data_IF_761320290945
#
_entry.id   IF_761320290945
#
_cell.length_a   1.000
_cell.length_b   1.000
_cell.length_c   1.000
_cell.angle_alpha   90.00
_cell.angle_beta   90.00
_cell.angle_gamma   90.00
#
_symmetry.space_group_name_H-M   'P 1'
#
loop_
_entity.id
_entity.type
_entity.pdbx_description
1 polymer ?
#
# COMPACT_ATOMS: atom_id res chain seq x y z
N UNK A 1 -7.33 -38.07 -11.06
CA UNK A 1 -6.07 -36.10 -10.97
C UNK A 1 -6.48 -35.08 -10.24
N UNK A 2 -6.59 -35.01 -9.39
CA UNK A 2 -7.15 -33.90 -8.43
C UNK A 2 -6.28 -32.48 -8.57
N UNK A 3 -6.84 -31.21 -8.72
CA UNK A 3 -6.55 -30.00 -8.27
C UNK A 3 -7.00 -29.33 -8.90
N UNK A 4 -8.01 -28.78 -8.03
CA UNK A 4 -9.04 -27.67 -8.49
C UNK A 4 -8.10 -26.45 -8.89
N UNK A 5 -8.45 -26.28 -10.18
CA UNK A 5 -8.34 -24.64 -10.95
C UNK A 5 -8.72 -23.87 -9.81
N UNK A 6 -8.15 -23.04 -8.43
CA UNK A 6 -8.50 -22.09 -7.67
C UNK A 6 -8.47 -21.24 -8.40
N UNK A 7 -9.89 -20.62 -9.07
CA UNK A 7 -10.43 -19.39 -9.25
C UNK A 7 -9.70 -18.49 -8.98
N UNK A 8 -9.90 -17.16 -9.88
CA UNK A 8 -9.37 -15.84 -9.64
C UNK A 8 -8.21 -15.26 -9.20
N UNK A 9 -7.10 -15.61 -10.29
CA UNK A 9 -6.30 -14.57 -10.20
C UNK A 9 -6.99 -13.92 -11.17
N UNK A 10 -7.96 -12.65 -11.06
CA UNK A 10 -7.82 -11.92 -11.88
C UNK A 10 -6.66 -10.96 -11.34
N UNK A 11 -5.72 -10.23 -12.46
CA UNK A 11 -4.70 -9.47 -12.01
C UNK A 11 -4.93 -8.32 -11.06
N UNK A 12 -5.31 -8.80 -9.84
CA UNK A 12 -5.73 -7.81 -9.10
C UNK A 12 -4.75 -7.11 -8.97
N UNK A 13 -4.72 -5.99 -9.47
CA UNK A 13 -3.52 -5.32 -9.48
C UNK A 13 -3.70 -4.50 -8.03
N UNK A 14 -2.55 -5.69 -6.95
CA UNK A 14 -2.56 -5.27 -5.86
C UNK A 14 -1.19 -4.17 -5.83
N UNK A 15 -1.09 -3.01 -6.08
CA UNK A 15 0.14 -2.31 -6.05
C UNK A 15 0.11 -1.74 -4.91
N UNK A 16 1.48 -2.55 -4.58
CA UNK A 16 2.17 -2.40 -3.40
C UNK A 16 2.83 -1.13 -3.78
N UNK A 17 3.24 0.33 -2.63
CA UNK A 17 4.20 1.28 -3.40
C UNK A 17 4.83 1.90 -1.99
N UNK A 18 6.01 2.00 -1.79
CA UNK A 18 6.61 2.65 -0.76
C UNK A 18 6.48 3.78 -0.68
N UNK A 19 6.33 4.26 0.07
CA UNK A 19 6.22 6.10 0.34
C UNK A 19 7.85 6.36 0.39
N UNK A 20 8.04 7.48 -0.58
CA UNK A 20 9.60 8.38 -0.96
C UNK A 20 9.37 9.13 -0.08
N UNK A 21 8.16 10.16 -0.22
CA UNK A 21 8.22 11.14 0.47
C UNK A 21 6.93 11.12 0.77
N UNK A 22 6.29 11.99 2.24
CA UNK A 22 5.17 12.22 3.21
C UNK A 22 4.70 13.49 3.76
N UNK A 23 4.31 14.56 2.57
CA UNK A 23 4.03 15.66 2.94
C UNK A 23 3.18 15.91 3.85
N UNK A 24 2.76 17.55 4.47
CA UNK A 24 1.81 17.77 4.85
C UNK A 24 -0.01 17.18 4.20
N UNK A 25 0.29 17.55 2.87
CA UNK A 25 -0.83 17.70 1.63
C UNK A 25 -0.81 16.75 1.19
N UNK A 26 0.68 15.99 0.56
CA UNK A 26 0.45 15.25 -0.44
C UNK A 26 1.62 14.11 -0.49
N UNK A 27 1.52 13.00 -0.52
CA UNK A 27 1.86 11.58 -0.12
C UNK A 27 2.78 11.11 -2.12
N UNK A 28 4.00 10.90 -1.94
CA UNK A 28 5.07 10.34 -3.25
C UNK A 28 5.09 8.86 -2.65
N UNK A 29 4.39 8.24 -3.53
CA UNK A 29 4.77 6.79 -3.51
C UNK A 29 5.19 5.99 -4.51
N UNK A 30 6.11 5.42 -4.86
CA UNK A 30 7.43 4.75 -5.39
C UNK A 30 6.43 3.23 -5.78
N UNK A 31 5.90 3.15 -6.68
CA UNK A 31 5.35 1.76 -7.11
C UNK A 31 6.01 1.50 -8.38
N UNK A 32 6.67 0.49 -8.15
CA UNK A 32 7.31 -0.06 -9.89
C UNK A 32 8.19 0.63 -10.23
N UNK A 33 9.15 1.41 -9.22
CA UNK A 33 9.92 2.21 -9.82
C UNK A 33 9.34 3.42 -10.30
N UNK A 34 7.80 3.91 -10.56
CA UNK A 34 7.41 4.80 -10.68
C UNK A 34 6.60 5.31 -9.42
N UNK A 35 7.27 7.16 -9.17
CA UNK A 35 6.54 7.87 -8.55
C UNK A 35 5.49 8.07 -8.45
N UNK A 36 4.24 7.83 -7.52
CA UNK A 36 2.77 8.10 -7.54
C UNK A 36 2.80 9.17 -6.90
N UNK A 37 2.21 10.97 -7.10
CA UNK A 37 2.06 11.79 -6.01
C UNK A 37 0.71 11.59 -6.44
N UNK A 38 0.04 11.73 -4.69
CA UNK A 38 -1.53 11.25 -4.24
C UNK A 38 -1.93 12.60 -3.55
N UNK A 39 -3.05 13.00 -3.13
CA UNK A 39 -3.05 14.07 -1.65
C UNK A 39 -3.55 12.70 -0.81
N UNK A 40 -2.76 12.96 0.48
CA UNK A 40 -2.82 12.78 1.80
C UNK A 40 -4.50 11.74 2.29
N UNK A 41 -5.32 12.79 2.01
CA UNK A 41 -6.80 12.04 2.26
C UNK A 41 -7.00 10.77 1.53
N UNK A 42 -6.58 10.49 0.05
CA UNK A 42 -6.24 8.92 -0.63
C UNK A 42 -5.43 8.06 0.13
N UNK A 43 -5.01 8.43 1.25
CA UNK A 43 -3.77 7.38 2.21
C UNK A 43 -4.49 7.56 3.52
N UNK A 44 -4.76 6.37 4.26
CA UNK A 44 -4.62 6.08 5.94
C UNK A 44 -4.10 7.36 6.71
N UNK A 45 -4.34 7.65 7.83
CA UNK A 45 -3.85 8.38 8.60
C UNK A 45 -2.34 7.83 9.24
N UNK A 46 -1.67 8.69 9.36
CA UNK A 46 -0.47 8.38 9.96
C UNK A 46 0.55 7.76 9.55
N UNK A 47 0.47 7.30 7.95
CA UNK A 47 1.37 7.16 7.16
C UNK A 47 2.70 8.33 7.18
N UNK A 48 4.14 7.56 7.02
CA UNK A 48 5.28 8.43 6.80
C UNK A 48 6.14 7.86 5.57
N UNK A 49 7.37 8.12 5.38
CA UNK A 49 7.96 8.01 4.69
C UNK A 49 9.02 6.82 5.05
N UNK A 50 8.70 5.85 4.18
CA UNK A 50 9.36 4.12 4.48
C UNK A 50 8.43 3.35 4.64
N UNK A 51 6.88 3.57 4.72
CA UNK A 51 6.19 2.85 5.03
C UNK A 51 5.73 2.36 3.52
N UNK A 52 5.55 1.04 3.58
CA UNK A 52 4.54 0.34 2.35
C UNK A 52 3.17 0.23 2.44
N UNK A 53 2.71 0.80 1.64
CA UNK A 53 1.15 0.68 0.98
C UNK A 53 0.81 0.04 0.13
N UNK A 54 -0.59 -0.67 0.44
CA UNK A 54 -1.24 -1.52 -0.61
C UNK A 54 -2.35 -0.66 -0.90
N UNK A 55 -2.69 -0.78 -2.21
CA UNK A 55 -3.69 -0.04 -3.01
C UNK A 55 -5.23 -0.69 -2.67
N UNK A 56 -6.31 -0.57 -2.37
CA UNK A 56 -6.99 -1.72 -2.28
C UNK A 56 -8.10 -1.19 -3.24
N UNK A 57 -7.78 -0.66 -4.13
CA UNK A 57 -9.02 0.00 -5.10
C UNK A 57 -9.34 0.93 -5.04
N UNK A 58 -9.66 2.02 -3.33
CA UNK A 58 -10.40 2.72 -2.82
C UNK A 58 -8.84 4.09 -2.38
N UNK A 59 -8.30 3.48 -2.00
CA UNK A 59 -7.51 4.39 -0.88
C UNK A 59 -5.85 3.37 -0.74
N UNK A 60 -4.90 4.22 -0.38
CA UNK A 60 -3.82 3.74 0.18
C UNK A 60 -3.83 3.14 1.42
N UNK A 61 -4.07 2.22 2.05
CA UNK A 61 -3.73 1.34 3.64
C UNK A 61 -2.27 1.27 3.68
N UNK A 62 -1.82 0.93 4.89
CA UNK A 62 -0.55 0.33 5.51
C UNK A 62 -0.50 -1.33 5.05
N UNK A 63 0.41 -1.81 4.15
CA UNK A 63 0.22 -2.82 4.03
C UNK A 63 1.26 -3.12 5.20
N UNK A 64 0.73 -3.42 6.62
CA UNK A 64 0.67 -4.03 7.72
C UNK A 64 1.97 -4.79 7.59
N UNK A 65 3.30 -4.19 8.08
CA UNK A 65 4.08 -5.23 8.99
C UNK A 65 3.84 -5.32 9.99
N UNK A 66 2.86 -6.51 10.84
CA UNK A 66 2.89 -7.27 11.47
C UNK A 66 4.11 -7.13 12.40
N UNK A 67 4.53 -6.03 13.18
CA UNK A 67 4.99 -5.91 14.22
C UNK A 67 4.16 -5.43 15.07
N UNK A 68 4.13 -6.14 16.24
CA UNK A 68 3.48 -5.85 17.18
C UNK A 68 3.58 -4.67 17.88
N UNK A 69 1.68 -4.56 18.37
CA UNK A 69 1.89 -3.09 19.40
C UNK A 69 1.81 -4.07 20.65
N UNK A 70 3.41 -3.34 21.12
CA UNK A 70 3.81 -3.49 22.52
C UNK A 70 4.81 -2.22 23.05
N UNK A 71 4.48 -1.49 23.23
CA UNK A 71 3.89 -1.21 24.26
C UNK A 71 4.44 -1.25 25.34
N UNK A 72 5.68 -0.62 26.12
CA UNK A 72 6.34 -0.52 27.43
C UNK A 72 7.54 0.51 27.15
#
# INVERSE_FOLDING_TARGET
>A
MGNEANTNVKCATQRLGKVVAADGKFLAIEVNGKALTLPREKAEAGIVAGDVLRWDGLKWVRAQHSDEAAGQ
#
